data_IF_931776385841
#
_entry.id   IF_931776385841
#
_cell.length_a   1.000
_cell.length_b   1.000
_cell.length_c   1.000
_cell.angle_alpha   90.00
_cell.angle_beta   90.00
_cell.angle_gamma   90.00
#
_symmetry.space_group_name_H-M   'P 1'
#
loop_
_entity.id
_entity.type
_entity.pdbx_description
1 polymer ?
#
# COMPACT_ATOMS: atom_id res chain seq x y z
N UNK A 1 -37.56 2.98 9.16
CA UNK A 1 -36.20 3.10 8.77
C UNK A 1 -35.71 3.39 7.26
N UNK A 2 -34.78 4.31 6.64
CA UNK A 2 -35.26 4.91 5.21
C UNK A 2 -34.57 3.57 4.32
N UNK A 3 -34.47 3.95 3.04
CA UNK A 3 -33.84 2.91 1.82
C UNK A 3 -32.88 2.75 1.84
N UNK A 4 -31.99 3.45 2.75
CA UNK A 4 -30.47 3.24 2.93
C UNK A 4 -29.85 2.74 4.12
N UNK A 5 -30.96 1.98 4.94
CA UNK A 5 -30.51 1.29 5.99
C UNK A 5 -29.85 2.61 7.18
N UNK A 6 -29.11 1.42 8.40
CA UNK A 6 -28.45 2.28 9.41
C UNK A 6 -27.64 2.98 8.92
N UNK A 7 -27.21 4.24 9.22
CA UNK A 7 -25.96 5.06 8.36
C UNK A 7 -25.25 4.96 10.22
N UNK A 8 -23.55 4.84 9.52
CA UNK A 8 -22.76 4.62 10.45
C UNK A 8 -22.28 5.86 10.90
N UNK A 9 -22.74 6.18 12.18
CA UNK A 9 -22.70 7.38 12.74
C UNK A 9 -21.36 7.64 13.46
N UNK A 10 -20.57 8.57 13.36
CA UNK A 10 -19.25 9.05 14.10
C UNK A 10 -19.35 9.02 15.33
N UNK A 11 -18.47 8.50 16.59
CA UNK A 11 -18.75 8.86 17.86
C UNK A 11 -18.76 10.14 18.00
N UNK A 12 -20.45 10.32 18.98
CA UNK A 12 -20.67 11.80 19.24
C UNK A 12 -20.49 12.23 20.84
N UNK A 13 -19.36 13.11 20.66
CA UNK A 13 -18.79 13.15 22.00
C UNK A 13 -17.97 11.92 22.78
N UNK A 14 -17.22 11.49 22.13
CA UNK A 14 -16.77 10.15 22.68
C UNK A 14 -17.71 9.06 23.05
N UNK A 15 -18.96 9.21 22.58
CA UNK A 15 -19.91 8.34 22.85
C UNK A 15 -21.01 7.06 22.01
N UNK A 16 -21.02 5.80 21.63
CA UNK A 16 -21.33 5.31 21.06
C UNK A 16 -23.00 6.04 21.10
N UNK A 17 -23.63 6.03 20.38
CA UNK A 17 -24.88 5.79 20.24
C UNK A 17 -25.39 4.48 19.09
N UNK A 18 -25.56 3.34 19.78
CA UNK A 18 -25.80 2.46 18.89
C UNK A 18 -24.85 1.38 18.68
N UNK A 19 -24.40 0.22 17.96
CA UNK A 19 -23.89 -1.15 18.13
C UNK A 19 -22.34 -0.31 17.26
N UNK A 20 -21.09 -0.64 18.09
CA UNK A 20 -20.06 -0.90 17.60
C UNK A 20 -19.73 -1.19 16.16
N UNK A 21 -19.36 -1.36 15.07
CA UNK A 21 -19.02 -1.93 14.04
C UNK A 21 -17.64 -1.39 12.98
N UNK A 22 -17.05 -2.64 13.07
CA UNK A 22 -15.94 -2.30 11.91
C UNK A 22 -16.19 -2.24 10.38
N UNK A 23 -15.33 -1.43 9.73
CA UNK A 23 -15.57 -1.32 8.50
C UNK A 23 -14.37 -1.40 7.44
N UNK A 24 -13.89 -2.13 6.54
CA UNK A 24 -12.52 -2.21 5.47
C UNK A 24 -12.23 -3.36 6.02
N UNK A 25 -12.32 -4.10 6.72
CA UNK A 25 -11.27 -5.08 7.08
C UNK A 25 -11.03 -6.11 5.97
N UNK A 26 -9.80 -6.91 5.75
CA UNK A 26 -9.37 -7.41 4.69
C UNK A 26 -8.76 -8.56 5.28
N UNK A 27 -8.63 -10.07 4.77
CA UNK A 27 -7.44 -10.87 5.05
C UNK A 27 -6.89 -10.84 4.14
N UNK A 28 -5.33 -10.64 4.50
CA UNK A 28 -4.08 -10.42 3.61
C UNK A 28 -4.35 -9.20 2.92
N UNK A 29 -2.85 -9.01 2.62
CA UNK A 29 -2.91 -7.07 2.31
C UNK A 29 -1.57 -7.63 1.20
N UNK A 30 -1.23 -6.63 0.05
CA UNK A 30 0.07 -6.89 -0.70
C UNK A 30 0.68 -5.54 -0.56
N UNK A 31 1.87 -5.08 -0.31
CA UNK A 31 2.22 -4.29 -0.81
C UNK A 31 3.77 -4.48 -1.13
N UNK A 32 4.48 -4.11 -2.07
CA UNK A 32 5.93 -4.01 -2.46
C UNK A 32 6.64 -2.72 -2.83
N UNK A 33 8.12 -2.75 -2.98
CA UNK A 33 8.74 -1.82 -3.48
C UNK A 33 9.33 -2.04 -4.82
N UNK A 34 9.64 -1.38 -6.21
CA UNK A 34 10.46 -1.98 -7.61
C UNK A 34 11.17 -0.80 -7.57
N UNK A 35 12.55 -1.53 -8.17
CA UNK A 35 13.98 -0.84 -8.13
C UNK A 35 13.75 -1.35 -9.60
N UNK A 36 14.48 -0.04 -10.66
CA UNK A 36 14.72 -0.06 -12.06
C UNK A 36 16.11 0.26 -12.01
N UNK A 37 16.92 -0.70 -12.89
CA UNK A 37 18.29 -0.24 -12.95
C UNK A 37 18.23 -0.31 -14.41
N UNK A 38 19.27 0.65 -15.14
CA UNK A 38 19.16 0.95 -16.39
C UNK A 38 20.60 0.83 -16.77
N UNK A 39 21.76 -0.61 -16.72
CA UNK A 39 22.50 -0.99 -16.49
C UNK A 39 23.70 -0.21 -16.01
N UNK A 40 23.46 0.12 -14.65
CA UNK A 40 24.53 0.82 -13.85
C UNK A 40 24.43 0.47 -12.47
N UNK A 41 25.24 0.77 -11.59
CA UNK A 41 25.32 -0.08 -10.17
C UNK A 41 24.93 0.72 -9.29
N UNK A 42 23.46 1.70 -10.05
CA UNK A 42 22.92 1.80 -9.02
C UNK A 42 21.35 2.27 -9.67
N UNK A 43 19.69 2.31 -9.13
CA UNK A 43 19.09 2.50 -9.62
C UNK A 43 18.57 3.66 -9.96
N UNK A 44 17.88 4.06 -11.28
CA UNK A 44 17.54 5.01 -11.53
C UNK A 44 16.41 5.68 -10.92
N UNK A 45 15.51 4.50 -10.52
CA UNK A 45 13.87 5.07 -9.78
C UNK A 45 13.77 4.10 -9.29
N UNK A 46 12.59 3.79 -7.92
CA UNK A 46 11.95 3.41 -7.45
C UNK A 46 10.47 3.57 -7.01
N UNK A 47 9.76 2.45 -7.19
CA UNK A 47 8.10 2.34 -6.62
C UNK A 47 8.13 1.84 -5.01
N UNK A 48 7.08 2.19 -4.46
CA UNK A 48 6.31 2.22 -3.69
C UNK A 48 5.24 1.95 -3.52
N UNK A 49 4.50 0.88 -3.02
CA UNK A 49 2.78 0.75 -3.01
C UNK A 49 2.78 0.72 -1.68
N UNK A 50 1.71 1.58 -1.16
CA UNK A 50 0.75 1.66 0.25
C UNK A 50 -0.18 1.43 -0.03
N UNK A 51 -1.57 0.61 0.47
CA UNK A 51 -2.82 0.60 0.26
C UNK A 51 -3.25 0.25 -1.09
N UNK A 52 -4.32 0.89 -1.23
CA UNK A 52 -4.82 1.21 -2.63
C UNK A 52 -4.15 2.43 -3.65
N UNK A 53 -2.63 2.26 -3.27
CA UNK A 53 -1.83 4.08 -3.92
C UNK A 53 -0.35 3.71 -4.19
N UNK A 54 0.19 4.31 -4.75
CA UNK A 54 1.85 3.94 -4.43
C UNK A 54 1.87 5.31 -5.19
N UNK A 55 3.79 5.38 -5.24
CA UNK A 55 4.58 6.51 -5.25
C UNK A 55 5.82 5.75 -6.06
N UNK A 56 6.28 6.94 -7.34
CA UNK A 56 7.32 6.99 -7.76
C UNK A 56 8.61 7.87 -7.50
N UNK A 57 9.22 7.11 -7.82
CA UNK A 57 10.41 8.34 -7.06
C UNK A 57 11.78 8.32 -8.00
N UNK A 58 12.44 9.25 -8.21
CA UNK A 58 13.72 8.92 -9.47
C UNK A 58 14.82 9.40 -8.41
N UNK A 59 16.21 8.62 -8.49
CA UNK A 59 17.54 8.52 -7.99
C UNK A 59 18.27 9.98 -8.64
N UNK A 60 18.56 10.65 -7.56
CA UNK A 60 19.68 11.85 -8.31
C UNK A 60 21.38 10.71 -7.45
N UNK A 61 21.53 10.92 -8.66
CA UNK A 61 23.01 10.19 -8.12
C UNK A 61 24.32 11.22 -7.19
N UNK A 62 23.76 12.58 -7.40
CA UNK A 62 24.77 13.45 -7.50
C UNK A 62 24.33 13.73 -6.00
N UNK A 63 23.41 13.69 -5.47
CA UNK A 63 23.14 13.78 -3.75
C UNK A 63 22.64 12.71 -3.32
N UNK A 64 22.99 11.49 -3.82
CA UNK A 64 22.66 10.32 -3.38
C UNK A 64 21.52 10.30 -2.65
N UNK A 65 20.47 10.65 -3.33
CA UNK A 65 18.73 10.79 -2.98
C UNK A 65 17.80 10.26 -3.73
N UNK A 66 17.04 9.28 -3.49
CA UNK A 66 15.49 9.11 -4.36
C UNK A 66 14.52 10.50 -3.99
N UNK A 67 13.98 10.98 -4.93
CA UNK A 67 12.97 12.47 -4.67
C UNK A 67 12.16 11.73 -5.37
N UNK A 68 10.64 12.59 -4.70
CA UNK A 68 9.33 12.19 -5.14
C UNK A 68 9.17 12.65 -6.63
N UNK A 69 8.27 12.04 -7.33
CA UNK A 69 8.16 12.10 -8.95
C UNK A 69 6.83 12.56 -9.10
N UNK A 70 5.54 11.02 -8.66
CA UNK A 70 4.72 11.51 -8.83
C UNK A 70 4.17 9.77 -8.22
N UNK A 71 2.37 10.00 -7.35
CA UNK A 71 1.42 9.62 -7.10
C UNK A 71 1.27 8.60 -8.40
N UNK A 72 0.57 7.11 -7.91
CA UNK A 72 -0.24 6.36 -8.34
C UNK A 72 -1.82 6.02 -7.88
N UNK A 73 -3.05 6.64 -7.72
CA UNK A 73 -4.18 5.83 -6.94
C UNK A 73 -4.94 4.47 -7.69
N UNK A 74 -4.67 3.42 -7.66
CA UNK A 74 -5.46 2.07 -8.23
C UNK A 74 -6.89 2.22 -7.82
N UNK A 75 -7.59 2.87 -6.53
CA UNK A 75 -8.87 2.98 -6.39
C UNK A 75 -9.49 3.93 -5.79
N UNK A 76 -11.00 4.62 -6.10
CA UNK A 76 -11.34 5.45 -5.63
C UNK A 76 -10.67 6.71 -5.78
N UNK A 77 -11.57 8.04 -5.32
CA UNK A 77 -11.32 9.41 -5.36
C UNK A 77 -10.88 10.28 -4.03
N UNK A 78 -11.53 8.96 -2.73
CA UNK A 78 -11.37 9.29 -1.40
C UNK A 78 -10.04 9.65 -0.84
N UNK A 79 -8.85 8.23 -1.75
CA UNK A 79 -7.52 8.12 -1.30
C UNK A 79 -6.85 8.81 -2.14
N UNK A 80 -6.12 9.61 -1.43
CA UNK A 80 -5.38 10.94 -1.43
C UNK A 80 -4.47 11.01 -0.63
N UNK A 81 -3.15 9.91 -0.54
CA UNK A 81 -2.19 9.69 0.08
C UNK A 81 -1.30 10.78 -0.07
N UNK A 82 -0.26 11.51 1.09
CA UNK A 82 0.83 12.14 1.06
C UNK A 82 1.37 11.34 1.31
N UNK A 83 2.84 11.37 0.15
CA UNK A 83 4.13 10.49 -0.10
C UNK A 83 5.26 11.55 0.22
N UNK A 84 6.51 11.28 1.04
CA UNK A 84 6.94 12.09 1.66
C UNK A 84 7.84 12.54 0.08
N UNK A 85 8.87 13.28 0.38
CA UNK A 85 9.70 13.92 -0.92
C UNK A 85 10.76 13.08 -1.13
N UNK A 86 11.47 12.88 -0.11
CA UNK A 86 12.57 12.26 -0.08
C UNK A 86 12.51 10.53 0.53
N UNK A 87 12.89 9.58 0.40
CA UNK A 87 13.32 8.35 0.36
C UNK A 87 14.06 8.19 2.03
N UNK A 88 14.25 8.11 3.07
CA UNK A 88 15.10 7.47 4.00
C UNK A 88 15.91 6.22 3.22
N UNK A 89 17.48 6.61 3.58
CA UNK A 89 18.41 5.48 3.08
C UNK A 89 19.56 5.58 4.90
N UNK A 90 20.05 4.15 4.53
CA UNK A 90 20.54 3.85 5.45
C UNK A 90 22.08 5.16 6.00
N UNK A 91 22.69 4.87 6.73
CA UNK A 91 23.41 6.01 7.26
C UNK A 91 24.61 6.11 6.18
N UNK A 92 25.07 5.35 5.67
CA UNK A 92 25.94 5.13 4.37
C UNK A 92 25.76 5.33 3.27
N UNK A 93 24.22 5.71 2.84
CA UNK A 93 23.43 6.17 1.81
C UNK A 93 23.08 4.90 0.89
N UNK A 94 23.47 3.62 0.93
CA UNK A 94 23.65 2.39 0.25
C UNK A 94 22.33 1.81 -0.30
N UNK A 95 21.03 1.86 0.67
CA UNK A 95 20.21 1.38 0.06
C UNK A 95 18.89 2.00 0.76
N UNK A 96 17.61 1.78 0.43
CA UNK A 96 16.72 2.51 0.86
C UNK A 96 15.92 1.93 1.95
N UNK A 97 15.47 2.57 2.95
CA UNK A 97 14.93 2.16 4.21
C UNK A 97 12.99 2.50 3.89
N UNK A 98 12.13 1.33 4.18
CA UNK A 98 11.08 1.67 3.71
C UNK A 98 10.52 1.15 5.45
N UNK A 99 9.07 1.61 5.41
CA UNK A 99 8.41 1.48 7.22
C UNK A 99 7.34 1.11 6.59
N UNK A 100 7.06 -0.08 7.42
CA UNK A 100 5.56 -1.24 7.24
C UNK A 100 4.43 -0.20 8.49
N UNK A 101 3.83 0.30 8.60
CA UNK A 101 2.68 1.03 8.76
C UNK A 101 2.10 -0.26 10.05
N UNK A 102 1.76 0.57 11.28
CA UNK A 102 1.28 -0.18 12.61
C UNK A 102 0.38 -0.82 12.41
N UNK A 103 -0.39 -2.16 11.98
CA UNK A 103 -1.52 -2.79 11.75
C UNK A 103 -2.36 -2.81 10.24
N UNK A 104 -2.10 -1.67 9.66
CA UNK A 104 -2.64 -1.39 8.15
C UNK A 104 -1.51 -1.86 7.27
N UNK A 105 -0.46 -2.26 7.58
CA UNK A 105 1.14 -2.80 6.43
C UNK A 105 1.15 -1.35 5.70
N UNK A 106 0.55 -0.93 5.26
CA UNK A 106 0.93 0.00 4.25
C UNK A 106 2.25 0.70 3.97
N UNK A 107 3.30 0.85 3.26
CA UNK A 107 4.64 0.69 3.08
C UNK A 107 5.22 2.08 2.67
N UNK A 108 5.89 2.64 3.29
CA UNK A 108 6.27 4.70 3.24
C UNK A 108 7.87 4.21 3.51
N UNK A 109 8.21 5.73 2.80
CA UNK A 109 9.57 5.84 2.57
C UNK A 109 9.77 7.14 3.66
N UNK A 110 9.01 6.99 4.89
CA UNK A 110 9.82 7.97 5.38
C UNK A 110 8.62 7.34 7.25
N UNK A 111 9.54 7.58 8.47
CA UNK A 111 9.07 7.37 9.53
C UNK A 111 7.87 8.36 9.48
N UNK A 112 6.44 8.08 10.26
CA UNK A 112 5.80 9.34 11.08
C UNK A 112 4.14 8.92 10.61
N UNK A 113 3.26 10.05 10.65
CA UNK A 113 1.63 9.53 10.38
C UNK A 113 1.23 10.08 8.97
N UNK A 114 1.05 9.11 7.99
CA UNK A 114 0.99 9.24 6.99
C UNK A 114 -0.54 9.03 6.66
N UNK A 115 -1.23 10.04 5.95
CA UNK A 115 -2.63 10.19 5.61
C UNK A 115 -2.72 9.25 4.34
N UNK A 116 -3.85 8.69 4.40
CA UNK A 116 -4.38 7.66 3.40
C UNK A 116 -5.78 7.74 2.64
N UNK A 117 -6.53 8.16 3.74
CA UNK A 117 -7.95 8.19 2.97
C UNK A 117 -8.38 10.11 3.63
N UNK A 118 -9.10 10.17 2.70
CA UNK A 118 -9.25 11.94 2.89
C UNK A 118 -10.72 11.66 3.58
N UNK A 119 -11.91 11.23 3.30
CA UNK A 119 -13.27 10.95 4.24
C UNK A 119 -13.42 9.61 4.35
N UNK A 120 -13.81 8.92 5.46
CA UNK A 120 -13.17 9.00 7.07
C UNK A 120 -11.30 9.81 6.52
N UNK A 121 -11.35 10.30 7.77
CA UNK A 121 -9.75 10.29 7.46
C UNK A 121 -8.92 9.71 8.25
N UNK A 122 -8.36 8.29 7.64
CA UNK A 122 -7.73 7.61 8.17
C UNK A 122 -5.88 7.86 7.96
N UNK A 123 -5.50 7.65 8.81
CA UNK A 123 -3.72 7.59 8.89
C UNK A 123 -2.82 6.50 9.67
N UNK A 124 -1.97 6.25 8.49
CA UNK A 124 -0.82 4.99 9.05
C UNK A 124 -0.07 5.46 10.18
N UNK A 125 0.92 4.81 10.55
CA UNK A 125 1.34 5.27 12.12
C UNK A 125 2.78 4.73 11.42
N UNK A 126 4.19 4.60 11.63
CA UNK A 126 5.31 4.27 10.89
C UNK A 126 6.38 4.90 11.83
N UNK A 127 7.33 3.84 11.77
CA UNK A 127 8.63 4.13 12.63
C UNK A 127 9.38 3.44 12.51
N UNK A 128 10.98 3.53 13.46
CA UNK A 128 12.19 2.75 13.19
C UNK A 128 12.04 1.60 13.54
N UNK A 129 11.04 1.13 14.89
CA UNK A 129 11.08 0.28 15.12
C UNK A 129 12.32 -0.84 15.75
N UNK A 130 12.41 -2.27 15.22
CA UNK A 130 13.04 -3.18 15.09
C UNK A 130 13.05 -3.30 13.60
N UNK A 131 14.27 -3.35 12.71
CA UNK A 131 15.00 -3.26 11.61
C UNK A 131 14.46 -4.42 11.22
N UNK A 132 14.00 -4.96 10.15
CA UNK A 132 14.32 -6.14 8.89
C UNK A 132 15.23 -5.84 8.21
N UNK A 133 16.05 -6.88 8.61
CA UNK A 133 17.52 -6.66 7.49
C UNK A 133 16.65 -7.50 6.49
N UNK A 134 16.05 -7.26 5.31
CA UNK A 134 15.62 -7.88 4.00
C UNK A 134 16.73 -9.01 3.23
N UNK A 135 17.78 -7.85 3.24
CA UNK A 135 19.01 -8.51 2.40
C UNK A 135 19.88 -9.82 3.21
N UNK A 136 19.38 -10.10 4.57
CA UNK A 136 19.92 -11.67 4.74
C UNK A 136 19.21 -12.89 4.65
N UNK A 137 18.50 -12.56 4.12
CA UNK A 137 17.29 -13.91 3.53
C UNK A 137 16.44 -13.31 2.06
N UNK A 138 17.20 -12.99 1.19
CA UNK A 138 16.37 -12.37 -0.39
C UNK A 138 16.21 -14.16 -1.27
N UNK A 139 14.87 -14.39 -0.95
CA UNK A 139 14.78 -15.48 -2.16
C UNK A 139 15.00 -14.73 -3.60
N UNK A 140 15.71 -15.27 -4.72
CA UNK A 140 15.82 -14.30 -6.24
C UNK A 140 14.75 -15.27 -6.60
N UNK A 141 13.66 -15.20 -7.17
CA UNK A 141 13.07 -15.46 -8.31
C UNK A 141 13.43 -15.25 -9.79
N UNK A 142 14.19 -16.01 -10.13
CA UNK A 142 14.45 -15.87 -12.17
C UNK A 142 13.60 -16.30 -13.13
N UNK A 143 12.73 -14.90 -13.43
CA UNK A 143 11.44 -15.34 -14.57
C UNK A 143 12.01 -15.88 -15.92
N UNK A 144 13.36 -15.67 -16.21
CA UNK A 144 13.77 -16.19 -17.36
C UNK A 144 13.82 -17.80 -17.17
N UNK A 145 13.72 -18.38 -16.57
CA UNK A 145 14.02 -19.37 -16.36
C UNK A 145 12.66 -20.59 -15.87
N UNK A 146 11.64 -19.67 -16.22
CA UNK A 146 10.02 -20.06 -16.11
C UNK A 146 9.71 -20.87 -15.03
N UNK A 147 10.47 -21.32 -13.71
CA UNK A 147 9.80 -21.85 -12.94
C UNK A 147 10.07 -20.89 -11.49
N UNK A 148 8.03 -20.35 -11.60
CA UNK A 148 7.80 -19.76 -11.11
C UNK A 148 7.19 -20.34 -9.39
N UNK A 149 6.95 -20.31 -8.20
CA UNK A 149 6.22 -20.58 -7.38
C UNK A 149 5.23 -20.38 -7.52
N UNK A 150 3.69 -21.66 -7.01
CA UNK A 150 2.47 -21.78 -7.26
C UNK A 150 1.69 -20.20 -6.73
N UNK A 151 1.95 -19.57 -5.77
CA UNK A 151 1.63 -18.26 -5.25
C UNK A 151 1.93 -17.24 -6.30
N UNK A 152 2.63 -16.89 -7.37
CA UNK A 152 3.46 -16.12 -7.49
C UNK A 152 2.40 -16.08 -8.70
N UNK A 153 2.32 -17.36 -9.08
CA UNK A 153 1.09 -17.27 -10.56
C UNK A 153 -0.37 -17.74 -10.42
N UNK A 154 -1.00 -17.24 -8.90
CA UNK A 154 -2.31 -16.60 -8.58
C UNK A 154 -2.91 -16.21 -8.80
N UNK A 155 -3.51 -16.22 -10.16
CA UNK A 155 -4.91 -15.62 -10.84
C UNK A 155 -6.59 -15.67 -9.92
N UNK A 156 -6.37 -15.02 -8.95
CA UNK A 156 -7.58 -14.39 -7.94
C UNK A 156 -7.53 -12.84 -7.45
N UNK A 157 -8.28 -13.37 -5.84
CA UNK A 157 -8.32 -12.50 -5.02
C UNK A 157 -7.68 -12.97 -3.88
N UNK A 158 -7.01 -12.35 -3.28
CA UNK A 158 -6.00 -13.00 -1.72
C UNK A 158 -7.19 -12.84 -0.53
N UNK A 159 -7.15 -14.10 0.28
CA UNK A 159 -7.81 -13.86 1.26
C UNK A 159 -9.45 -14.28 1.07
N UNK A 160 -10.50 -13.10 1.52
CA UNK A 160 -11.72 -13.18 1.96
C UNK A 160 -12.53 -12.24 0.90
N UNK A 161 -13.68 -12.70 0.39
CA UNK A 161 -14.51 -12.45 -0.55
C UNK A 161 -15.24 -10.69 0.32
N UNK A 162 -15.79 -9.77 -0.05
CA UNK A 162 -16.39 -8.87 0.34
C UNK A 162 -17.73 -9.56 0.90
N UNK A 163 -18.01 -8.79 2.31
CA UNK A 163 -19.55 -8.56 2.70
C UNK A 163 -20.23 -8.10 3.52
N UNK A 164 -21.35 -8.29 4.03
CA UNK A 164 -21.61 -7.06 4.62
C UNK A 164 -21.72 -5.60 4.54
N UNK A 165 -21.90 -5.66 3.37
CA UNK A 165 -21.38 -4.17 2.16
C UNK A 165 -23.48 -3.40 2.97
N UNK A 166 -22.91 -2.10 2.77
CA UNK A 166 -24.06 -0.94 3.29
C UNK A 166 -24.81 -0.97 1.48
N UNK A 167 -25.80 -0.58 1.79
CA UNK A 167 -26.61 -0.52 0.39
C UNK A 167 -25.85 0.44 -0.56
N UNK A 168 -25.25 1.61 -0.01
CA UNK A 168 -24.52 2.63 -0.48
C UNK A 168 -23.14 1.95 -1.62
N UNK A 169 -22.99 0.71 -0.66
CA UNK A 169 -21.74 0.38 -1.90
C UNK A 169 -22.29 0.29 -3.57
N UNK A 170 -23.52 0.29 -3.72
CA UNK A 170 -23.83 0.32 -5.06
C UNK A 170 -23.66 1.64 -5.56
N UNK A 171 -23.15 2.44 -5.12
CA UNK A 171 -23.30 3.89 -5.70
C UNK A 171 -21.86 4.29 -5.88
N UNK A 172 -21.03 3.52 -5.44
CA UNK A 172 -19.57 3.69 -5.21
C UNK A 172 -19.00 4.42 -3.73
N UNK A 173 -19.99 4.24 -2.68
CA UNK A 173 -19.53 4.27 -1.30
C UNK A 173 -18.90 3.33 -0.64
N UNK A 174 -17.71 2.81 -1.05
CA UNK A 174 -17.23 1.25 -0.66
C UNK A 174 -17.79 0.73 1.08
N UNK A 175 -19.13 0.91 1.31
CA UNK A 175 -18.77 0.62 2.68
C UNK A 175 -18.88 -0.45 3.49
N UNK A 176 -18.21 -1.46 3.34
CA UNK A 176 -18.05 -3.29 3.85
C UNK A 176 -17.67 -3.88 5.31
N UNK A 177 -18.47 -4.40 5.81
CA UNK A 177 -17.30 -4.78 7.21
C UNK A 177 -16.25 -5.22 6.69
N UNK A 178 -16.67 -6.51 5.60
CA UNK A 178 -15.16 -7.18 4.89
C UNK A 178 -15.34 -7.08 3.51
N UNK A 179 -14.23 -6.07 3.01
CA UNK A 179 -13.41 -5.67 1.96
C UNK A 179 -12.79 -6.79 1.18
N UNK A 180 -12.78 -7.16 0.09
CA UNK A 180 -12.12 -7.94 -0.55
C UNK A 180 -11.00 -7.89 -0.49
N UNK A 181 -9.79 -8.93 -0.31
CA UNK A 181 -8.15 -8.81 -0.36
C UNK A 181 -7.69 -8.36 -1.60
N UNK A 182 -6.66 -8.57 -1.58
CA UNK A 182 -5.66 -7.69 -3.02
C UNK A 182 -5.81 -8.92 -4.16
N UNK A 183 -5.80 -8.57 -5.22
CA UNK A 183 -5.42 -9.17 -6.51
C UNK A 183 -3.89 -9.98 -6.58
N UNK A 184 -4.29 -11.26 -7.44
CA UNK A 184 -2.91 -11.70 -7.78
C UNK A 184 -1.53 -10.89 -8.33
N UNK A 185 -0.84 -11.43 -8.13
CA UNK A 185 0.59 -10.67 -8.74
C UNK A 185 0.55 -10.45 -10.07
N UNK A 186 0.21 -11.23 -11.02
CA UNK A 186 -0.37 -11.69 -12.25
C UNK A 186 -1.00 -10.28 -13.03
N UNK A 187 -2.34 -10.25 -11.99
CA UNK A 187 -2.96 -8.89 -12.25
C UNK A 187 -2.59 -7.24 -11.94
N UNK A 188 -1.82 -7.58 -11.05
CA UNK A 188 -1.19 -6.10 -11.15
C UNK A 188 -0.38 -5.43 -12.35
N UNK A 189 -0.87 -3.70 -12.64
CA UNK A 189 -0.31 -3.66 -13.65
C UNK A 189 1.59 -3.31 -13.31
N UNK A 190 2.38 -3.62 -13.79
CA UNK A 190 3.76 -3.54 -14.08
C UNK A 190 4.49 -1.88 -13.75
N UNK A 191 5.11 -1.58 -12.54
CA UNK A 191 5.15 -0.35 -12.78
C UNK A 191 6.25 -0.04 -13.12
N UNK A 192 7.19 -0.70 -14.15
CA UNK A 192 7.97 -0.44 -15.15
C UNK A 192 7.91 -1.74 -15.90
N UNK A 193 8.47 -1.27 -17.16
CA UNK A 193 8.68 -2.04 -18.51
C UNK A 193 10.15 -2.44 -18.63
N UNK A 194 10.62 -3.25 -18.65
CA UNK A 194 11.81 -3.45 -18.43
C UNK A 194 12.04 -3.38 -20.52
N UNK A 195 13.03 -2.83 -20.91
CA UNK A 195 13.15 -2.30 -22.13
C UNK A 195 14.10 -3.29 -23.17
#
# INVERSE_FOLDING_TARGET
MGLLGPWPLPLVNNHCYGTYKDFGSHVGDWEHMSLMFQGGDSPSSMYVSAHDAGAFYTFNKKTRQFTYERMEIRKGIMQRPTFPDVVELTPRATHPVLFAAKGSHGLWTAPGKHKYVRLPRLYDVSGYGIPWLTWQRVEIINTALGAFPAWLLFYGKWGNPRSKCHPLSRVGLHICQLSDGPTGIPMKKQNYNCS
#
